data_IF_435388807319
#
_entry.id   IF_435388807319
#
_cell.length_a   1.000
_cell.length_b   1.000
_cell.length_c   1.000
_cell.angle_alpha   90.00
_cell.angle_beta   90.00
_cell.angle_gamma   90.00
#
_symmetry.space_group_name_H-M   'P 1'
#
loop_
_entity.id
_entity.type
_entity.pdbx_description
1 polymer ?
#
# COMPACT_ATOMS: atom_id res chain seq x y z
N UNK A 1 0.65 -17.79 -3.58
CA UNK A 1 1.84 -18.06 -2.42
C UNK A 1 3.34 -17.18 -2.51
N UNK A 2 2.88 -15.85 -3.56
CA UNK A 2 3.61 -14.45 -3.28
C UNK A 2 3.40 -13.82 -2.01
N UNK A 3 1.98 -13.65 -1.51
CA UNK A 3 1.61 -12.86 -0.70
C UNK A 3 2.46 -12.92 1.24
N UNK A 4 2.76 -14.32 0.97
CA UNK A 4 3.29 -14.56 2.50
C UNK A 4 4.66 -14.87 2.26
N UNK A 5 5.11 -15.29 1.67
CA UNK A 5 6.76 -15.30 1.34
C UNK A 5 7.81 -14.22 1.02
N UNK A 6 6.96 -13.06 0.63
CA UNK A 6 8.55 -12.12 0.66
C UNK A 6 8.45 -11.16 1.68
N UNK A 7 7.38 -10.57 2.66
CA UNK A 7 7.33 -9.85 3.56
C UNK A 7 7.40 -10.22 4.98
N UNK A 8 6.87 -11.12 5.13
CA UNK A 8 6.98 -11.62 6.54
C UNK A 8 6.04 -10.31 7.54
N UNK A 9 5.32 -9.97 6.55
CA UNK A 9 4.21 -8.91 7.21
C UNK A 9 2.26 -9.59 6.69
N UNK A 10 1.69 -9.43 7.41
CA UNK A 10 -0.20 -9.61 6.97
C UNK A 10 -0.78 -8.98 6.66
N UNK A 11 -0.17 -8.68 5.05
CA UNK A 11 -0.56 -8.59 3.72
C UNK A 11 -1.45 -7.47 4.28
N UNK A 12 -3.03 -6.66 3.65
CA UNK A 12 -3.32 -5.76 3.41
C UNK A 12 -3.83 -5.45 4.74
N UNK A 13 -3.64 -6.53 5.67
CA UNK A 13 -4.20 -6.19 7.48
C UNK A 13 -2.68 -5.11 8.21
N UNK A 14 -1.66 -5.21 7.83
CA UNK A 14 -0.21 -4.68 7.90
C UNK A 14 0.31 -3.67 6.50
N UNK A 15 1.49 -3.51 6.90
CA UNK A 15 2.12 -3.18 5.28
C UNK A 15 2.72 -3.88 4.19
N UNK A 16 2.03 -4.94 4.58
CA UNK A 16 2.91 -6.33 3.79
C UNK A 16 2.61 -5.93 1.60
N UNK A 17 1.29 -5.30 1.30
CA UNK A 17 0.91 -4.89 0.50
C UNK A 17 2.05 -3.68 -0.43
N UNK A 18 2.25 -2.72 0.53
CA UNK A 18 2.30 -1.07 0.49
C UNK A 18 4.54 -1.65 0.15
N UNK A 19 4.47 -2.63 1.42
CA UNK A 19 6.51 -3.19 0.48
C UNK A 19 6.19 -3.84 -0.92
N UNK A 20 5.12 -4.67 -0.62
CA UNK A 20 4.84 -5.98 -1.94
C UNK A 20 4.89 -4.84 -3.05
N UNK A 21 4.48 -3.85 -3.10
CA UNK A 21 3.99 -2.60 -4.65
C UNK A 21 5.47 -2.18 -4.58
N UNK A 22 6.80 -1.66 -3.70
CA UNK A 22 7.97 -1.00 -3.88
C UNK A 22 9.13 -2.81 -4.17
N UNK A 23 8.76 -3.83 -3.98
CA UNK A 23 9.15 -5.12 -4.34
C UNK A 23 9.07 -5.21 -6.02
N UNK A 24 7.83 -4.77 -6.20
CA UNK A 24 7.52 -5.11 -7.62
C UNK A 24 7.88 -3.97 -8.79
N UNK A 25 7.68 -2.63 -8.34
CA UNK A 25 7.41 -1.66 -9.39
C UNK A 25 8.84 -1.26 -9.19
N UNK A 26 9.71 -0.92 -8.09
CA UNK A 26 10.87 -0.85 -8.29
C UNK A 26 12.17 -1.35 -7.68
N UNK A 27 11.61 -2.86 -8.22
CA UNK A 27 12.52 -3.92 -7.58
C UNK A 27 13.47 -3.65 -6.02
N UNK A 28 13.24 -2.96 -5.41
CA UNK A 28 13.69 -2.62 -3.74
C UNK A 28 13.73 -3.54 -3.31
N UNK A 29 15.42 -3.80 -2.49
CA UNK A 29 15.48 -4.94 -1.48
C UNK A 29 14.56 -4.84 -0.73
N UNK A 30 13.45 -5.79 0.19
CA UNK A 30 12.84 -5.99 1.55
C UNK A 30 13.40 -5.20 2.06
N UNK A 31 14.67 -4.74 2.73
CA UNK A 31 14.72 -4.21 3.93
C UNK A 31 14.78 -2.33 3.59
N UNK A 32 14.99 -1.76 2.72
CA UNK A 32 14.78 -0.87 1.81
C UNK A 32 13.48 -0.15 1.18
N UNK A 33 12.59 -1.51 1.11
CA UNK A 33 11.10 -1.44 0.60
C UNK A 33 10.52 -1.02 2.09
N UNK A 34 11.06 -1.56 3.13
CA UNK A 34 9.90 -1.60 4.51
C UNK A 34 10.55 -0.36 5.26
N UNK A 35 12.27 0.53 4.76
CA UNK A 35 12.38 1.71 5.51
C UNK A 35 11.86 2.71 4.53
N UNK A 36 11.39 2.44 3.24
CA UNK A 36 10.62 3.15 1.97
C UNK A 36 9.30 3.81 2.70
N UNK A 37 8.61 2.79 3.05
CA UNK A 37 6.82 2.65 3.53
C UNK A 37 7.26 3.26 5.14
N UNK A 38 7.94 3.07 6.28
CA UNK A 38 8.11 3.10 6.93
C UNK A 38 8.23 4.99 7.05
N UNK A 39 9.18 5.08 5.90
CA UNK A 39 9.55 7.11 6.24
C UNK A 39 8.23 7.85 5.37
N UNK A 40 7.43 6.88 4.31
CA UNK A 40 6.27 7.54 3.59
C UNK A 40 5.35 7.59 5.10
N UNK A 41 5.33 7.01 5.06
CA UNK A 41 4.34 6.34 6.49
C UNK A 41 4.09 7.02 8.16
N UNK A 42 4.93 8.27 7.88
CA UNK A 42 5.89 8.51 9.16
C UNK A 42 5.87 7.66 10.54
N UNK A 43 6.18 6.44 10.29
CA UNK A 43 6.18 5.23 11.34
C UNK A 43 7.36 4.70 11.66
N UNK A 44 7.94 3.85 12.47
CA UNK A 44 8.91 3.21 12.66
C UNK A 44 9.08 1.68 12.08
N UNK A 45 9.90 1.05 11.68
CA UNK A 45 9.74 -0.38 10.51
C UNK A 45 9.27 -1.17 11.86
N UNK A 46 9.26 -1.43 12.90
CA UNK A 46 8.50 -2.13 14.10
C UNK A 46 6.78 -2.02 13.94
N UNK A 47 6.39 -0.97 13.85
CA UNK A 47 5.09 -0.50 13.32
C UNK A 47 4.13 -1.28 12.51
N UNK A 48 5.27 -1.32 10.82
CA UNK A 48 4.34 -1.76 10.12
C UNK A 48 4.06 -2.78 10.38
N UNK A 49 4.24 -3.74 11.22
CA UNK A 49 3.37 -5.31 11.24
C UNK A 49 2.34 -4.94 12.36
N UNK A 50 2.26 -3.99 12.91
CA UNK A 50 0.95 -3.68 13.95
C UNK A 50 -0.09 -3.51 13.28
N UNK A 51 -0.76 -4.66 13.64
CA UNK A 51 -2.34 -4.26 12.74
C UNK A 51 -3.77 -3.01 13.15
N UNK A 52 -3.53 -2.79 14.36
CA UNK A 52 -3.99 -1.95 15.26
C UNK A 52 -3.22 -0.59 14.80
N UNK A 53 -2.11 -0.45 15.05
CA UNK A 53 -1.68 0.71 14.07
C UNK A 53 -1.59 1.33 12.19
N UNK A 54 -1.38 0.34 11.46
CA UNK A 54 -2.17 -0.02 10.18
C UNK A 54 -3.48 0.60 9.55
N UNK A 55 -4.39 -0.22 10.62
CA UNK A 55 -6.15 -0.13 10.67
C UNK A 55 -6.32 1.53 10.49
N UNK A 56 -5.33 2.03 11.54
CA UNK A 56 -5.74 3.68 11.76
C UNK A 56 -4.35 4.43 10.05
N UNK A 57 -3.79 3.92 10.50
CA UNK A 57 -3.17 4.65 9.32
C UNK A 57 -3.73 4.27 7.96
N UNK A 58 -4.53 2.92 7.54
CA UNK A 58 -5.09 2.69 6.44
C UNK A 58 -6.09 3.62 6.49
N UNK A 59 -6.68 4.24 7.29
CA UNK A 59 -8.17 4.65 7.35
C UNK A 59 -7.93 6.51 7.11
N UNK A 60 -7.09 6.80 7.74
CA UNK A 60 -6.28 8.35 7.52
C UNK A 60 -5.66 8.80 6.21
N UNK A 61 -5.32 7.20 5.84
CA UNK A 61 -4.56 7.55 4.11
C UNK A 61 -5.50 7.33 2.83
N UNK A 62 -6.66 6.49 3.73
CA UNK A 62 -7.53 5.72 2.42
C UNK A 62 -7.28 4.75 2.02
N UNK A 63 -6.04 4.08 1.82
CA UNK A 63 -5.06 3.04 1.13
C UNK A 63 -5.98 1.86 1.18
N UNK A 64 -7.34 1.77 1.41
CA UNK A 64 -7.63 0.36 1.82
C UNK A 64 -7.89 -0.17 3.01
N UNK A 65 -8.74 -1.22 3.42
CA UNK A 65 -8.59 -2.03 4.89
C UNK A 65 -9.42 -3.19 4.61
N UNK A 66 -8.83 -4.24 5.04
CA UNK A 66 -10.15 -5.39 5.30
C UNK A 66 -11.38 -5.29 5.28
N UNK A 67 -11.51 -4.55 5.86
CA UNK A 67 -12.85 -4.43 5.89
C UNK A 67 -13.23 -2.19 6.18
N UNK A 68 -13.56 -2.02 5.27
CA UNK A 68 -13.48 -0.76 5.00
C UNK A 68 -14.35 0.17 5.18
N UNK A 69 -14.05 1.58 6.11
CA UNK A 69 -15.21 1.96 6.42
C UNK A 69 -15.72 2.52 5.95
N UNK A 70 -15.18 3.31 4.50
CA UNK A 70 -15.72 4.28 3.91
C UNK A 70 -15.80 3.51 2.38
N UNK A 71 -16.76 3.31 1.33
CA UNK A 71 -16.57 2.85 0.31
C UNK A 71 -15.47 3.25 -1.04
N UNK A 72 -14.75 4.35 -0.39
CA UNK A 72 -14.40 4.98 -1.27
C UNK A 72 -12.50 4.65 -0.91
N UNK A 73 -12.61 3.77 -0.26
CA UNK A 73 -11.09 3.02 0.46
C UNK A 73 -11.15 1.38 -0.35
N UNK A 74 -11.96 1.39 -1.35
CA UNK A 74 -12.12 0.03 -2.16
C UNK A 74 -11.59 -0.02 -3.59
N UNK A 75 -11.22 -0.51 -4.07
CA UNK A 75 -10.89 -1.01 -5.56
C UNK A 75 -10.25 0.05 -6.41
N UNK A 76 -10.17 0.56 -7.57
CA UNK A 76 -9.77 1.29 -7.86
C UNK A 76 -9.31 3.00 -7.04
N UNK A 77 -10.03 3.51 -6.60
CA UNK A 77 -9.69 4.83 -5.34
C UNK A 77 -8.71 4.61 -4.41
N UNK A 78 -8.55 3.06 -3.32
CA UNK A 78 -7.55 2.86 -3.04
C UNK A 78 -6.27 2.74 -3.46
N UNK A 79 -6.21 2.05 -4.91
CA UNK A 79 -4.89 2.07 -5.69
C UNK A 79 -4.36 3.09 -6.41
N UNK A 80 -5.24 3.81 -6.89
CA UNK A 80 -5.34 5.26 -6.56
C UNK A 80 -4.22 6.42 -5.75
N UNK A 81 -4.83 6.48 -4.52
CA UNK A 81 -4.13 6.68 -3.26
C UNK A 81 -2.59 6.05 -3.20
N UNK A 82 -2.70 5.04 -3.19
CA UNK A 82 -1.79 3.97 -2.87
C UNK A 82 -0.62 4.54 -4.05
N UNK A 83 -0.99 4.28 -5.30
CA UNK A 83 0.19 5.18 -6.17
C UNK A 83 0.58 6.49 -5.64
N UNK A 84 0.09 7.47 -5.59
CA UNK A 84 0.25 8.91 -4.98
C UNK A 84 1.19 8.96 -3.57
N UNK A 85 0.42 8.01 -2.39
CA UNK A 85 1.26 7.66 -1.36
C UNK A 85 2.89 6.81 -1.94
N UNK A 86 2.92 6.21 -2.57
CA UNK A 86 4.37 5.93 -2.65
C UNK A 86 4.91 6.50 -3.71
N UNK A 87 4.38 7.23 -4.45
CA UNK A 87 5.13 8.06 -5.96
C UNK A 87 4.97 7.17 -6.68
N UNK A 88 4.57 5.88 -7.38
CA UNK A 88 4.69 4.90 -8.00
C UNK A 88 3.59 4.99 -9.13
N UNK A 89 4.07 4.63 -10.45
CA UNK A 89 3.51 4.56 -11.60
C UNK A 89 2.15 2.83 -11.42
N UNK A 90 1.33 3.34 -11.36
CA UNK A 90 0.43 1.23 -11.50
C UNK A 90 -0.47 1.52 -12.45
N UNK A 91 -0.20 0.42 -13.57
CA UNK A 91 -0.03 0.28 -14.90
C UNK A 91 -2.26 0.35 -15.33
N UNK A 92 -3.13 -0.34 -13.89
CA UNK A 92 -4.28 -0.12 -14.28
C UNK A 92 -5.08 1.44 -13.89
N UNK A 93 -4.27 2.24 -12.89
CA UNK A 93 -4.21 3.55 -12.56
C UNK A 93 -4.33 4.61 -14.09
N UNK A 94 -3.21 4.36 -14.57
CA UNK A 94 -2.97 5.17 -15.61
C UNK A 94 -3.90 4.47 -16.84
N UNK A 95 -4.03 3.37 -17.07
CA UNK A 95 -5.44 2.66 -18.02
C UNK A 95 -6.66 3.56 -17.49
N UNK A 96 -7.17 3.39 -16.16
CA UNK A 96 -8.25 4.02 -15.84
C UNK A 96 -8.55 5.67 -16.15
N UNK A 97 -7.23 6.11 -15.43
CA UNK A 97 -7.22 7.80 -16.19
C UNK A 97 -6.97 8.45 -17.13
N UNK A 98 -6.80 7.06 -18.44
CA UNK A 98 -6.92 7.24 -19.70
C UNK A 98 -8.33 7.25 -20.21
N UNK A 99 -9.06 6.43 -19.43
CA UNK A 99 -10.28 5.95 -19.87
C UNK A 99 -11.56 7.14 -19.38
N UNK A 100 -10.95 7.73 -18.09
CA UNK A 100 -11.95 9.22 -17.72
C UNK A 100 -11.82 10.12 -18.63
N UNK A 101 -10.41 10.18 -19.40
CA UNK A 101 -10.04 11.80 -19.30
C UNK A 101 -10.37 11.41 -21.32
N UNK A 102 -11.11 10.12 -21.59
CA UNK A 102 -11.38 10.06 -22.77
C UNK A 102 -12.53 10.37 -23.43
#
# INVERSE_FOLDING_TARGET
MAQIVSSCMGGVRTAGDLVAWMQLTNKMKIDRAKDYVANKLNLKKADLTDETIMAKVRNKYGIGSVIPEHVEYTGMAAKCKIAELLDISINSVNLYKKHLNG
#
